data_IF_620573929633
#
_entry.id   IF_620573929633
#
_cell.length_a   1.000
_cell.length_b   1.000
_cell.length_c   1.000
_cell.angle_alpha   90.00
_cell.angle_beta   90.00
_cell.angle_gamma   90.00
#
_symmetry.space_group_name_H-M   'P 1'
#
loop_
_entity.id
_entity.type
_entity.pdbx_description
1 polymer ?
#
# COMPACT_ATOMS: atom_id res chain seq x y z
N UNK A 1 0.93 -17.33 -14.66
CA UNK A 1 1.94 -16.76 -13.91
C UNK A 1 1.14 -15.25 -13.61
N UNK A 2 1.66 -14.82 -12.34
CA UNK A 2 1.05 -13.60 -11.80
C UNK A 2 2.17 -12.89 -11.16
N UNK A 3 2.22 -11.50 -11.71
CA UNK A 3 2.84 -10.55 -10.91
C UNK A 3 2.41 -9.56 -10.20
N UNK A 4 3.30 -9.47 -8.67
CA UNK A 4 2.22 -8.62 -7.55
C UNK A 4 3.13 -7.63 -7.34
N UNK A 5 3.38 -6.10 -8.15
CA UNK A 5 4.00 -5.37 -7.73
C UNK A 5 3.23 -4.29 -6.65
N UNK A 6 4.35 -3.96 -5.83
CA UNK A 6 3.90 -3.03 -4.62
C UNK A 6 4.24 -2.04 -4.47
N UNK A 7 3.19 -0.70 -4.59
CA UNK A 7 3.62 0.82 -4.31
C UNK A 7 3.55 0.85 -3.76
N UNK A 8 4.88 0.57 -2.79
CA UNK A 8 5.44 0.55 -1.47
C UNK A 8 5.41 2.45 -0.89
N UNK A 9 5.43 2.40 0.17
CA UNK A 9 5.45 4.43 0.57
C UNK A 9 4.50 4.80 0.10
N UNK A 10 4.07 4.68 -0.96
CA UNK A 10 3.00 5.46 -1.78
C UNK A 10 3.18 5.86 -3.19
N UNK A 11 4.62 5.20 -3.57
CA UNK A 11 5.11 5.75 -4.85
C UNK A 11 4.61 4.55 -6.13
N UNK A 12 3.99 4.79 -6.73
CA UNK A 12 4.07 3.64 -7.95
C UNK A 12 5.19 3.20 -8.98
N UNK A 13 5.51 1.92 -8.69
CA UNK A 13 6.24 0.87 -9.42
C UNK A 13 6.31 1.74 -11.32
N UNK A 14 7.44 1.39 -11.86
CA UNK A 14 7.12 1.84 -13.29
C UNK A 14 6.45 0.20 -13.88
N UNK A 15 4.84 1.46 -13.64
CA UNK A 15 4.08 -0.03 -14.09
C UNK A 15 4.25 -0.03 -16.14
N UNK A 16 4.31 0.80 -16.67
CA UNK A 16 4.59 0.29 -18.08
C UNK A 16 5.90 -0.22 -18.44
N UNK A 17 6.76 -0.70 -17.94
CA UNK A 17 7.98 -1.59 -18.06
C UNK A 17 7.68 -3.01 -17.23
N UNK A 18 7.08 -3.16 -16.02
CA UNK A 18 6.15 -4.32 -15.98
C UNK A 18 5.28 -4.77 -17.02
N UNK A 19 4.16 -4.13 -17.23
CA UNK A 19 3.34 -4.12 -18.63
C UNK A 19 3.92 -4.72 -19.41
N UNK A 20 5.06 -4.05 -20.56
CA UNK A 20 5.42 -4.42 -21.39
C UNK A 20 6.52 -6.09 -21.31
N UNK A 21 6.93 -6.44 -19.89
CA UNK A 21 7.19 -7.03 -19.81
C UNK A 21 6.04 -8.36 -19.37
N UNK A 22 5.02 -8.04 -18.96
CA UNK A 22 3.76 -9.15 -19.40
C UNK A 22 3.44 -9.69 -20.32
N UNK A 23 3.32 -8.67 -21.22
CA UNK A 23 3.39 -8.90 -22.99
C UNK A 23 4.21 -10.46 -23.50
N UNK A 24 5.68 -9.63 -23.07
CA UNK A 24 6.63 -10.44 -23.59
C UNK A 24 6.06 -12.01 -22.60
N UNK A 25 6.16 -11.95 -21.63
CA UNK A 25 6.28 -13.47 -20.79
C UNK A 25 5.04 -13.80 -20.22
N UNK A 26 3.83 -13.49 -20.88
CA UNK A 26 2.15 -13.78 -20.65
C UNK A 26 2.09 -14.35 -18.74
N UNK A 27 2.56 -12.73 -18.12
CA UNK A 27 1.98 -13.25 -16.83
C UNK A 27 0.84 -12.08 -16.94
N UNK A 28 0.21 -11.92 -16.05
CA UNK A 28 -1.31 -11.05 -14.80
C UNK A 28 -0.48 -10.27 -14.26
N UNK A 29 -1.03 -9.34 -13.79
CA UNK A 29 -0.40 -7.90 -13.09
C UNK A 29 -1.71 -7.29 -12.35
N UNK A 30 -1.22 -8.03 -10.51
CA UNK A 30 -2.03 -7.32 -9.74
C UNK A 30 -1.49 -6.52 -9.20
N UNK A 31 -1.80 -5.15 -8.80
CA UNK A 31 -1.22 -4.14 -8.14
C UNK A 31 -1.42 -3.72 -6.86
N UNK A 32 -0.41 -4.27 -5.93
CA UNK A 32 -0.80 -3.71 -4.36
C UNK A 32 -0.84 -2.15 -4.60
N UNK A 33 -1.58 -1.30 -4.32
CA UNK A 33 -1.74 -0.32 -3.78
C UNK A 33 -1.83 0.11 -2.74
N UNK A 34 -2.13 -0.61 -1.93
CA UNK A 34 -2.43 -0.63 -0.67
C UNK A 34 -1.42 0.76 0.22
N UNK A 35 -0.67 1.13 -0.36
CA UNK A 35 0.20 2.23 0.00
C UNK A 35 -0.83 3.66 -1.02
N UNK A 36 -1.22 3.31 -2.09
CA UNK A 36 -0.68 4.54 -2.72
C UNK A 36 -2.22 5.18 -3.38
N UNK A 37 -3.47 4.80 -2.37
CA UNK A 37 -4.81 5.70 -2.90
C UNK A 37 -4.10 7.53 -2.95
N UNK A 38 -4.67 7.70 -4.03
CA UNK A 38 -4.18 9.13 -4.05
C UNK A 38 -3.30 9.32 -5.00
N UNK A 39 -2.51 8.54 -5.07
CA UNK A 39 -1.18 8.46 -5.97
C UNK A 39 -1.39 8.68 -7.30
N UNK A 40 -0.26 9.06 -8.05
CA UNK A 40 -0.03 9.05 -9.37
C UNK A 40 0.73 8.33 -10.61
N UNK A 41 0.75 7.57 -11.74
CA UNK A 41 2.05 7.05 -12.43
C UNK A 41 1.25 8.36 -13.68
N UNK A 42 2.43 8.34 -14.50
CA UNK A 42 2.21 9.37 -15.71
C UNK A 42 1.01 10.57 -15.77
N UNK A 43 0.69 10.96 -14.83
CA UNK A 43 -0.36 11.80 -14.76
C UNK A 43 -1.67 11.66 -14.34
N UNK A 44 -1.71 9.71 -14.34
CA UNK A 44 -2.66 9.23 -14.55
C UNK A 44 -3.17 8.55 -13.07
N UNK A 45 -4.43 8.68 -12.47
CA UNK A 45 -4.48 8.07 -11.22
C UNK A 45 -3.85 6.86 -11.25
N UNK A 46 -3.19 6.11 -9.87
CA UNK A 46 -3.16 4.79 -9.69
C UNK A 46 -4.73 4.04 -9.07
N UNK A 47 -4.74 2.98 -9.95
CA UNK A 47 -6.04 2.50 -9.50
C UNK A 47 -6.99 2.41 -11.05
N UNK A 48 -6.37 3.03 -11.94
CA UNK A 48 -7.17 2.79 -13.13
C UNK A 48 -6.86 1.92 -14.49
N UNK A 49 -6.55 1.06 -13.65
CA UNK A 49 -5.81 -0.31 -13.94
C UNK A 49 -5.64 -0.42 -15.73
N UNK A 50 -4.67 0.73 -15.91
CA UNK A 50 -4.42 1.03 -17.34
C UNK A 50 -3.30 0.20 -17.85
N UNK A 51 -2.45 -0.54 -16.86
CA UNK A 51 -1.02 -1.52 -16.71
C UNK A 51 -1.73 -2.80 -16.21
N UNK A 52 -2.07 -2.90 -15.49
CA UNK A 52 -2.83 -4.07 -14.50
C UNK A 52 -4.17 -4.79 -14.69
N UNK A 53 -4.18 -6.02 -14.76
CA UNK A 53 -5.68 -7.17 -14.75
C UNK A 53 -6.63 -6.30 -13.29
N UNK A 54 -5.82 -6.33 -12.42
CA UNK A 54 -6.16 -5.56 -10.87
C UNK A 54 -5.76 -4.82 -10.48
N UNK A 55 -6.27 -3.90 -9.61
CA UNK A 55 -5.38 -2.88 -8.37
C UNK A 55 -6.25 -3.13 -6.99
N UNK A 56 -5.45 -3.21 -5.55
CA UNK A 56 -5.95 -3.28 -5.04
C UNK A 56 -5.96 -1.96 -3.88
N UNK A 57 -6.69 -1.82 -3.10
CA UNK A 57 -6.05 -0.70 -2.37
C UNK A 57 -6.22 -1.01 -1.03
N UNK A 58 -6.42 -0.40 -0.13
CA UNK A 58 -6.56 -1.06 1.85
C UNK A 58 -6.95 0.08 2.19
N UNK A 59 -7.86 0.00 3.31
CA UNK A 59 -8.66 0.94 3.99
C UNK A 59 -8.75 0.27 5.35
N UNK A 60 -7.58 0.12 5.58
CA UNK A 60 -6.85 0.01 7.56
C UNK A 60 -6.54 1.26 8.07
N UNK A 61 -7.02 1.13 9.36
CA UNK A 61 -6.75 2.41 9.71
C UNK A 61 -5.42 3.45 9.88
N UNK A 62 -4.20 2.58 9.65
CA UNK A 62 -3.12 3.15 9.35
C UNK A 62 -3.23 4.38 7.60
N UNK A 63 -4.26 3.65 7.24
CA UNK A 63 -3.83 4.38 5.42
C UNK A 63 -4.12 5.86 5.40
N UNK A 64 -3.70 6.14 4.22
CA UNK A 64 -4.33 7.55 3.76
C UNK A 64 -5.64 8.04 4.11
N UNK A 65 -6.56 6.72 3.58
CA UNK A 65 -7.68 6.99 4.21
C UNK A 65 -8.82 5.91 4.37
N UNK A 66 -9.70 5.35 5.84
CA UNK A 66 -9.74 4.65 6.43
C UNK A 66 -11.73 4.26 6.02
N UNK A 67 -11.48 3.05 6.43
CA UNK A 67 -12.63 2.28 6.58
C UNK A 67 -13.34 1.71 7.90
N UNK A 68 -11.98 1.77 8.66
CA UNK A 68 -11.81 1.35 10.02
C UNK A 68 -11.21 -0.26 9.55
N UNK A 69 -11.85 -1.35 9.45
CA UNK A 69 -11.40 -2.19 8.07
C UNK A 69 -12.09 -2.65 6.91
N UNK A 70 -11.35 -2.44 6.02
CA UNK A 70 -11.82 -2.90 4.13
C UNK A 70 -10.80 -2.58 3.30
N UNK A 71 -11.25 -2.53 2.31
CA UNK A 71 -10.44 -2.89 0.73
C UNK A 71 -11.14 -2.95 -0.12
N UNK A 72 -10.61 -2.65 -1.54
CA UNK A 72 -11.50 -2.47 -2.70
C UNK A 72 -10.39 -3.05 -3.57
N UNK A 73 -10.64 -4.01 -4.90
CA UNK A 73 -10.36 -4.79 -5.98
C UNK A 73 -11.23 -3.77 -7.24
N UNK A 74 -10.13 -3.64 -8.14
CA UNK A 74 -10.63 -2.21 -9.10
C UNK A 74 -10.25 -3.25 -10.51
N UNK A 75 -10.98 -3.39 -11.54
CA UNK A 75 -10.51 -3.51 -12.81
C UNK A 75 -11.41 -3.22 -13.71
N UNK A 76 -10.28 -3.12 -15.12
CA UNK A 76 -11.53 -2.79 -16.28
C UNK A 76 -12.20 -3.74 -17.26
N UNK A 77 -11.62 -5.48 -16.22
CA UNK A 77 -12.33 -6.00 -17.12
C UNK A 77 -13.76 -6.91 -16.37
N UNK A 78 -14.44 -6.89 -17.04
CA UNK A 78 -16.48 -7.21 -16.40
C UNK A 78 -16.37 -8.32 -15.89
N UNK A 79 -15.69 -9.46 -16.58
CA UNK A 79 -15.76 -10.74 -16.28
C UNK A 79 -14.94 -10.80 -15.18
N UNK A 80 -13.95 -10.52 -14.96
CA UNK A 80 -13.16 -10.30 -13.38
C UNK A 80 -14.01 -9.27 -12.39
N UNK A 81 -14.19 -8.39 -12.93
CA UNK A 81 -15.46 -7.89 -11.87
C UNK A 81 -16.64 -8.30 -10.95
N UNK A 82 -17.53 -9.31 -12.13
CA UNK A 82 -18.41 -10.18 -12.25
C UNK A 82 -18.22 -11.37 -10.80
N UNK A 83 -17.03 -11.90 -11.09
CA UNK A 83 -16.68 -12.61 -10.73
C UNK A 83 -15.83 -12.44 -9.10
N UNK A 84 -14.83 -11.52 -9.24
CA UNK A 84 -14.87 -10.56 -7.66
C UNK A 84 -16.17 -10.53 -6.75
N UNK A 85 -17.18 -10.25 -7.70
CA UNK A 85 -18.20 -9.66 -6.96
C UNK A 85 -19.19 -11.11 -6.47
N UNK A 86 -18.79 -12.13 -7.39
CA UNK A 86 -19.49 -13.39 -6.69
C UNK A 86 -19.03 -13.67 -5.51
N UNK A 87 -17.73 -14.27 -5.86
CA UNK A 87 -16.73 -14.98 -4.56
C UNK A 87 -16.79 -13.97 -3.70
N UNK A 88 -16.84 -12.53 -3.18
CA UNK A 88 -17.26 -11.64 -2.35
C UNK A 88 -18.32 -12.38 -1.07
N UNK A 89 -19.66 -12.58 -1.75
CA UNK A 89 -20.59 -12.75 -1.66
C UNK A 89 -21.08 -14.34 -1.85
N UNK A 90 -20.27 -14.89 -1.13
CA UNK A 90 -20.35 -16.81 -0.92
C UNK A 90 -20.73 -17.49 -2.22
N UNK A 91 -20.41 -16.59 -3.50
CA UNK A 91 -20.46 -17.21 -4.88
C UNK A 91 -22.00 -17.69 -5.31
N UNK A 92 -22.89 -16.86 -4.46
CA UNK A 92 -24.17 -16.89 -4.99
C UNK A 92 -25.02 -15.86 -5.72
N UNK A 93 -26.07 -16.03 -6.89
CA UNK A 93 -26.85 -15.42 -7.52
C UNK A 93 -28.55 -15.32 -7.08
N UNK A 94 -29.32 -14.67 -7.44
CA UNK A 94 -30.33 -14.20 -7.54
C UNK A 94 -30.75 -13.98 -8.98
N UNK A 95 -29.63 -13.83 -9.70
CA UNK A 95 -30.24 -13.36 -11.53
C UNK A 95 -30.35 -14.76 -11.72
N UNK A 96 -31.56 -14.85 -12.54
CA UNK A 96 -32.75 -15.68 -12.87
C UNK A 96 -31.75 -16.72 -14.34
N UNK A 97 -30.94 -15.53 -14.99
CA UNK A 97 -30.24 -15.54 -16.35
C UNK A 97 -28.52 -16.96 -15.84
N UNK A 98 -28.32 -16.26 -14.52
CA UNK A 98 -27.17 -17.69 -14.44
C UNK A 98 -27.33 -18.60 -13.65
N UNK A 99 -28.92 -18.71 -13.09
CA UNK A 99 -28.86 -20.06 -13.04
C UNK A 99 -28.87 -20.89 -13.36
N UNK A 100 -28.88 -22.09 -12.88
CA UNK A 100 -28.32 -23.74 -13.50
C UNK A 100 -29.56 -24.60 -13.04
N UNK A 101 -30.42 -24.00 -12.72
CA UNK A 101 -32.02 -24.61 -12.55
C UNK A 101 -33.52 -23.83 -12.70
N UNK A 102 -34.22 -23.94 -12.71
CA UNK A 102 -35.38 -22.82 -12.04
C UNK A 102 -35.35 -22.68 -11.20
N UNK A 103 -36.08 -21.09 -10.39
CA UNK A 103 -36.08 -20.78 -9.49
C UNK A 103 -37.59 -21.55 -9.02
N UNK A 104 -37.08 -21.52 -7.52
CA UNK A 104 -38.67 -22.12 -6.69
C UNK A 104 -39.49 -20.70 -6.20
N UNK A 105 -38.94 -19.74 -6.24
CA UNK A 105 -39.76 -18.57 -5.62
C UNK A 105 -39.12 -17.67 -5.01
N UNK A 106 -39.90 -15.98 -4.95
CA UNK A 106 -39.05 -15.13 -5.03
C UNK A 106 -37.67 -14.98 -3.91
N UNK A 107 -37.85 -15.99 -3.07
CA UNK A 107 -36.80 -16.33 -1.94
C UNK A 107 -35.88 -16.97 -2.26
N UNK A 108 -35.54 -17.37 -3.57
CA UNK A 108 -34.80 -18.46 -4.15
C UNK A 108 -33.34 -17.60 -4.79
N UNK A 109 -32.01 -18.81 -4.34
CA UNK A 109 -30.95 -18.13 -4.76
C UNK A 109 -30.36 -19.57 -5.29
N UNK A 110 -28.99 -19.63 -5.87
CA UNK A 110 -28.48 -20.74 -6.10
C UNK A 110 -26.81 -20.15 -5.76
N UNK A 111 -26.13 -21.22 -4.88
CA UNK A 111 -24.55 -21.17 -4.65
C UNK A 111 -23.67 -21.68 -6.16
N UNK A 112 -22.89 -20.97 -6.85
CA UNK A 112 -22.85 -21.41 -8.18
C UNK A 112 -21.56 -22.10 -7.96
N UNK A 113 -20.60 -21.13 -6.91
CA UNK A 113 -19.34 -22.38 -6.05
C UNK A 113 -19.15 -21.33 -5.45
N UNK A 114 -17.92 -21.95 -4.35
CA UNK A 114 -17.67 -21.79 -3.08
C UNK A 114 -17.07 -20.39 -3.22
N UNK A 115 -17.60 -19.44 -2.29
CA UNK A 115 -17.04 -17.88 -1.97
C UNK A 115 -16.72 -17.57 -0.49
N UNK A 116 -16.49 -15.88 -0.37
CA UNK A 116 -16.47 -15.50 1.02
C UNK A 116 -17.39 -14.66 1.52
N UNK A 117 -17.48 -14.16 2.52
CA UNK A 117 -18.19 -13.29 2.95
C UNK A 117 -17.30 -12.28 3.28
N UNK A 118 -16.92 -11.45 2.42
CA UNK A 118 -15.82 -10.54 2.26
C UNK A 118 -16.91 -9.27 1.84
N UNK A 119 -18.18 -9.01 2.28
CA UNK A 119 -18.74 -7.50 1.99
C UNK A 119 -18.16 -6.85 3.28
N UNK A 120 -18.06 -5.66 2.37
CA UNK A 120 -18.36 -4.35 3.86
C UNK A 120 -19.06 -3.93 4.23
N UNK A 121 -19.02 -3.30 5.08
CA UNK A 121 -20.75 -3.38 6.03
C UNK A 121 -20.87 -1.53 5.74
N UNK A 122 -21.83 -1.43 5.79
CA UNK A 122 -22.83 0.26 5.17
C UNK A 122 -22.07 0.99 6.20
N UNK A 123 -22.06 0.68 7.42
CA UNK A 123 -20.93 1.62 8.19
C UNK A 123 -20.01 2.38 7.96
N UNK A 124 -18.68 1.37 7.32
CA UNK A 124 -17.70 0.84 6.91
C UNK A 124 -17.63 1.68 5.63
N UNK A 125 -18.42 1.59 4.61
CA UNK A 125 -18.64 2.12 3.31
C UNK A 125 -19.10 3.99 3.55
N UNK A 126 -19.99 4.10 4.58
CA UNK A 126 -20.71 5.48 4.85
C UNK A 126 -19.28 6.28 5.34
N UNK A 127 -17.87 5.55 6.53
CA UNK A 127 -16.94 6.36 6.41
C UNK A 127 -15.89 5.93 5.41
N UNK A 128 -15.82 5.26 4.90
CA UNK A 128 -15.09 5.94 3.36
C UNK A 128 -15.51 6.86 2.39
N UNK A 129 -16.98 6.29 2.20
CA UNK A 129 -17.75 8.12 1.35
C UNK A 129 -16.94 9.30 2.32
N UNK A 130 -16.76 9.31 3.51
CA UNK A 130 -16.26 10.63 4.36
C UNK A 130 -14.85 10.89 4.20
N UNK A 131 -14.24 9.86 4.17
CA UNK A 131 -12.76 9.78 4.23
C UNK A 131 -12.28 10.05 2.98
N UNK A 132 -12.92 9.90 1.63
CA UNK A 132 -12.47 10.20 0.20
C UNK A 132 -12.52 11.45 0.64
N UNK A 133 -13.59 11.91 0.19
CA UNK A 133 -13.35 13.52 0.35
C UNK A 133 -12.34 14.39 0.48
N UNK A 134 -11.88 14.11 1.66
CA UNK A 134 -10.08 14.68 1.74
C UNK A 134 -9.13 14.16 1.28
N UNK A 135 -9.30 13.09 0.35
CA UNK A 135 -8.10 12.31 0.04
C UNK A 135 -7.29 13.15 -0.65
N UNK A 136 -7.53 14.39 -1.24
CA UNK A 136 -6.55 15.46 -2.55
C UNK A 136 -5.94 16.35 -0.91
N UNK A 137 -6.34 16.80 -0.09
CA UNK A 137 -6.12 17.89 0.59
C UNK A 137 -5.10 16.66 1.49
N UNK A 138 -5.33 15.66 2.19
CA UNK A 138 -4.30 14.58 3.50
C UNK A 138 -3.22 14.49 2.07
N UNK A 139 -3.04 14.17 0.85
CA UNK A 139 -2.06 13.80 0.21
C UNK A 139 -0.92 14.96 0.15
N UNK A 140 -2.17 16.07 -0.23
CA UNK A 140 -1.07 17.29 -0.56
C UNK A 140 -0.25 17.78 0.66
N UNK A 141 -1.26 17.69 1.79
CA UNK A 141 -0.45 17.73 3.25
C UNK A 141 0.77 16.87 3.05
N UNK A 142 0.88 15.70 3.29
CA UNK A 142 1.83 14.81 3.04
C UNK A 142 2.79 15.25 2.50
N UNK A 143 2.64 15.98 0.85
CA UNK A 143 3.88 16.59 -0.10
C UNK A 143 4.17 17.81 0.90
N UNK A 144 3.87 18.27 1.24
CA UNK A 144 4.60 19.78 2.75
C UNK A 144 5.17 19.41 3.24
N UNK A 145 4.91 17.88 4.21
CA UNK A 145 5.33 17.56 5.35
C UNK A 145 6.87 16.84 4.60
N UNK A 146 7.00 15.88 3.22
CA UNK A 146 7.75 15.52 2.99
C UNK A 146 8.82 16.33 2.46
N UNK A 147 8.63 17.53 1.35
CA UNK A 147 9.25 18.39 1.25
C UNK A 147 10.17 19.05 2.48
N UNK A 148 9.15 19.34 3.59
CA UNK A 148 9.95 19.82 5.15
C UNK A 148 11.15 18.82 5.27
N UNK A 149 10.91 17.52 4.92
CA UNK A 149 11.76 16.60 5.96
C UNK A 149 12.75 16.64 5.20
N UNK A 150 12.98 16.48 3.26
CA UNK A 150 13.81 16.47 2.29
C UNK A 150 15.04 17.66 2.75
N UNK A 151 14.18 19.10 2.55
CA UNK A 151 14.98 19.99 2.88
C UNK A 151 15.83 20.38 4.34
N UNK A 152 15.35 19.48 5.39
CA UNK A 152 15.79 19.60 6.86
C UNK A 152 17.21 18.81 6.90
N UNK A 153 16.60 17.45 6.40
CA UNK A 153 17.62 16.02 6.84
C UNK A 153 18.50 16.11 5.71
N UNK A 154 18.59 16.92 4.83
CA UNK A 154 19.78 16.99 3.49
C UNK A 154 20.99 17.04 4.09
N UNK A 155 20.94 17.42 5.07
CA UNK A 155 22.74 17.58 5.77
C UNK A 155 23.08 16.62 6.99
N UNK A 156 22.00 15.67 6.80
CA UNK A 156 22.35 14.78 8.18
C UNK A 156 22.74 13.28 7.27
N UNK A 157 23.37 12.23 7.89
CA UNK A 157 24.24 11.01 7.57
C UNK A 157 22.82 10.01 7.34
N UNK A 158 21.92 10.39 6.24
CA UNK A 158 20.64 9.74 5.94
C UNK A 158 20.65 9.51 4.89
N UNK A 159 19.69 8.48 4.11
CA UNK A 159 19.17 8.70 2.45
C UNK A 159 18.35 8.39 3.03
N UNK A 160 17.40 9.64 1.65
CA UNK A 160 16.07 10.26 1.82
C UNK A 160 15.43 9.71 0.95
N UNK A 161 14.18 8.83 0.83
CA UNK A 161 13.34 8.10 -0.63
C UNK A 161 13.27 9.08 -1.75
N UNK A 162 13.60 8.61 -2.61
CA UNK A 162 13.74 8.64 -4.01
C UNK A 162 12.43 8.84 -4.31
N UNK A 163 11.87 10.03 -4.62
CA UNK A 163 10.90 10.09 -5.83
C UNK A 163 11.19 10.08 -7.40
N UNK A 164 10.24 9.34 -7.86
CA UNK A 164 10.32 9.06 -10.02
C UNK A 164 9.64 10.34 -10.00
N UNK A 165 10.35 10.98 -10.87
CA UNK A 165 9.76 11.89 -11.93
C UNK A 165 8.29 11.70 -12.33
N UNK A 166 7.91 10.55 -12.98
CA UNK A 166 6.66 9.95 -13.68
C UNK A 166 5.71 9.62 -12.31
N UNK A 167 6.22 9.79 -11.13
CA UNK A 167 5.24 9.32 -9.95
C UNK A 167 4.75 10.65 -9.26
N UNK A 168 3.60 10.72 -8.89
CA UNK A 168 3.00 11.74 -7.87
C UNK A 168 2.61 10.98 -6.59
N UNK A 169 3.57 10.56 -5.71
CA UNK A 169 3.59 9.60 -3.98
C UNK A 169 2.52 9.95 -3.83
N UNK A 170 1.79 9.40 -3.03
CA UNK A 170 0.96 9.38 -2.15
C UNK A 170 1.21 9.43 -0.99
N UNK A 171 2.51 9.38 -0.88
CA UNK A 171 3.13 9.44 0.64
C UNK A 171 2.65 9.01 1.97
N UNK A 172 2.29 7.52 1.56
CA UNK A 172 1.73 7.08 2.74
C UNK A 172 2.70 7.12 4.18
N UNK A 173 4.47 6.48 3.60
CA UNK A 173 5.33 6.76 4.48
C UNK A 173 6.51 7.60 4.27
N UNK A 174 7.43 8.00 5.02
CA UNK A 174 8.54 8.63 4.88
C UNK A 174 9.43 7.93 5.49
N UNK A 175 10.37 6.65 4.58
CA UNK A 175 11.43 5.98 5.19
C UNK A 175 12.49 6.58 4.75
N UNK A 176 13.42 6.99 5.66
CA UNK A 176 14.42 6.95 5.78
C UNK A 176 15.77 5.80 5.30
N UNK A 177 16.83 5.70 4.94
CA UNK A 177 17.80 5.23 5.13
C UNK A 177 18.78 5.26 6.04
N UNK A 178 19.55 4.63 7.58
CA UNK A 178 20.57 5.35 8.56
C UNK A 178 21.81 4.08 8.02
N UNK A 179 22.76 3.78 8.32
CA UNK A 179 23.62 3.24 8.84
C UNK A 179 23.22 1.66 9.21
N UNK A 180 23.05 0.79 8.57
CA UNK A 180 22.74 -0.49 9.53
C UNK A 180 23.74 -0.64 10.67
N UNK A 181 24.75 -0.63 10.48
CA UNK A 181 24.98 -0.49 12.23
C UNK A 181 24.72 -0.11 13.06
N UNK A 182 24.25 1.22 12.70
CA UNK A 182 23.44 2.25 13.74
C UNK A 182 22.12 1.97 13.65
N UNK A 183 21.14 1.52 12.82
CA UNK A 183 19.69 1.37 12.90
C UNK A 183 18.73 1.37 14.25
N UNK A 184 19.89 0.07 15.39
CA UNK A 184 19.47 0.08 16.34
C UNK A 184 18.98 0.83 17.23
N UNK A 185 20.33 1.09 17.57
CA UNK A 185 20.57 2.99 18.31
C UNK A 185 19.69 3.83 18.12
N UNK A 186 19.86 4.41 16.47
CA UNK A 186 18.85 5.13 16.10
C UNK A 186 17.55 5.14 16.67
N UNK A 187 16.98 3.93 15.96
CA UNK A 187 15.28 3.45 16.54
C UNK A 187 14.90 3.73 17.79
N UNK A 188 16.37 2.96 18.63
CA UNK A 188 15.87 3.35 20.00
C UNK A 188 15.83 4.53 20.86
N UNK A 189 16.98 5.14 20.27
CA UNK A 189 16.78 6.60 20.70
C UNK A 189 15.59 7.89 20.20
N UNK A 190 15.11 7.77 19.50
CA UNK A 190 14.45 7.92 18.57
C UNK A 190 12.76 7.53 19.42
N UNK A 191 12.59 6.25 20.04
CA UNK A 191 11.25 5.86 20.86
C UNK A 191 11.61 6.39 22.10
N UNK A 192 12.70 6.54 22.82
CA UNK A 192 12.82 7.06 23.93
C UNK A 192 12.58 8.82 24.04
N UNK A 193 12.73 9.14 22.56
CA UNK A 193 12.64 10.51 22.72
C UNK A 193 10.84 10.38 22.10
N UNK A 194 10.23 9.61 22.16
CA UNK A 194 8.61 9.61 22.52
C UNK A 194 7.94 9.53 21.26
N UNK A 195 9.53 9.39 20.09
CA UNK A 195 8.48 9.25 18.46
C UNK A 195 8.43 8.13 18.13
N UNK A 196 7.61 8.07 17.37
CA UNK A 196 6.19 6.70 17.11
C UNK A 196 6.99 6.73 15.67
N UNK A 197 8.56 5.84 15.67
CA UNK A 197 9.11 5.26 14.63
C UNK A 197 8.81 3.86 14.65
N UNK A 198 8.30 3.57 13.15
CA UNK A 198 8.75 1.71 12.71
C UNK A 198 9.77 1.48 11.71
N UNK A 199 9.86 0.67 11.77
CA UNK A 199 10.45 -0.13 10.30
C UNK A 199 9.28 -1.24 9.52
N UNK A 200 9.61 -0.81 8.02
CA UNK A 200 8.21 -1.40 7.26
C UNK A 200 9.33 -1.43 5.52
N UNK A 201 9.24 -3.26 5.87
CA UNK A 201 9.28 -3.65 6.67
C UNK A 201 10.60 -5.12 6.69
N UNK A 202 10.36 -6.15 7.50
CA UNK A 202 10.88 -7.41 7.51
C UNK A 202 10.61 -7.88 6.34
N UNK A 203 11.91 -8.17 5.33
CA UNK A 203 11.38 -8.85 4.04
C UNK A 203 10.91 -10.07 3.98
N UNK A 204 9.57 -10.67 3.26
CA UNK A 204 8.73 -11.36 3.34
C UNK A 204 9.06 -12.79 3.16
N UNK A 205 10.37 -13.01 2.80
CA UNK A 205 11.09 -14.55 2.60
C UNK A 205 12.23 -14.68 3.75
N UNK A 206 12.17 -13.58 4.47
CA UNK A 206 13.05 -14.03 5.87
C UNK A 206 11.82 -14.38 7.09
N UNK A 207 10.42 -14.37 6.51
CA UNK A 207 9.83 -14.79 7.89
C UNK A 207 9.49 -16.43 7.99
N UNK A 208 9.67 -16.81 9.34
CA UNK A 208 9.61 -18.67 9.19
C UNK A 208 8.96 -19.38 8.36
N UNK A 209 7.61 -18.98 7.75
CA UNK A 209 6.59 -19.41 7.27
C UNK A 209 7.08 -19.78 6.15
N UNK A 210 7.92 -18.96 4.85
CA UNK A 210 8.41 -18.63 4.20
C UNK A 210 9.86 -19.21 4.07
N UNK A 211 10.39 -19.11 5.66
CA UNK A 211 11.87 -20.02 4.85
C UNK A 211 11.49 -21.51 5.29
N UNK A 212 10.49 -21.72 5.56
CA UNK A 212 10.23 -23.69 5.73
C UNK A 212 9.75 -23.69 4.28
N UNK A 213 9.39 -22.43 3.40
CA UNK A 213 8.58 -22.78 1.87
C UNK A 213 10.32 -22.94 1.05
N UNK A 214 11.32 -22.81 1.83
CA UNK A 214 12.73 -23.14 0.79
C UNK A 214 13.50 -21.58 0.67
N UNK A 215 12.55 -20.50 1.18
CA UNK A 215 13.30 -18.96 0.79
C UNK A 215 14.76 -19.17 1.63
N UNK A 216 15.76 -18.20 1.68
CA UNK A 216 16.88 -17.93 2.31
C UNK A 216 16.91 -16.76 1.99
N UNK A 217 18.03 -15.90 3.75
CA UNK A 217 18.91 -15.09 3.35
C UNK A 217 19.52 -14.85 2.09
N UNK A 218 20.18 -13.62 1.96
CA UNK A 218 20.40 -13.49 0.43
C UNK A 218 20.07 -13.28 -1.10
N UNK A 219 18.72 -14.09 -0.92
CA UNK A 219 18.32 -14.48 -2.03
C UNK A 219 17.45 -13.23 -2.82
N UNK A 220 17.55 -12.20 -1.87
CA UNK A 220 16.62 -10.86 -2.00
C UNK A 220 17.84 -9.78 -1.90
N UNK A 221 19.17 -9.65 -1.98
CA UNK A 221 19.56 -8.94 -1.31
C UNK A 221 19.56 -6.92 -1.41
N UNK A 222 18.65 -6.88 -2.35
CA UNK A 222 17.95 -4.94 -2.58
C UNK A 222 17.36 -5.17 -1.10
N UNK A 223 16.45 -5.72 -0.86
CA UNK A 223 15.16 -5.88 0.14
C UNK A 223 15.87 -6.08 1.86
N UNK A 224 16.79 -7.01 1.33
CA UNK A 224 17.48 -7.04 2.59
C UNK A 224 18.06 -5.90 3.41
N UNK A 225 18.79 -6.04 2.55
CA UNK A 225 19.54 -3.80 2.33
C UNK A 225 18.86 -2.82 2.61
N UNK A 226 17.72 -2.77 1.97
CA UNK A 226 16.82 -1.68 2.15
C UNK A 226 15.85 -2.28 3.74
N UNK A 227 15.82 -3.26 4.15
CA UNK A 227 15.42 -3.59 5.52
C UNK A 227 16.26 -3.24 6.26
N UNK A 228 18.17 -3.12 5.98
CA UNK A 228 18.83 -3.21 7.52
C UNK A 228 18.80 -1.87 7.81
N UNK A 229 18.40 -0.89 7.08
CA UNK A 229 19.29 0.58 7.28
C UNK A 229 17.52 1.23 7.62
N UNK A 230 16.54 0.78 7.31
CA UNK A 230 15.34 1.59 6.98
C UNK A 230 14.56 1.76 8.33
N UNK A 231 14.15 3.38 8.69
CA UNK A 231 12.84 3.63 9.88
C UNK A 231 12.10 4.52 9.20
N UNK A 232 10.94 4.32 9.65
CA UNK A 232 9.72 5.21 9.13
C UNK A 232 9.56 6.26 9.82
N UNK A 233 9.89 7.74 9.55
CA UNK A 233 9.53 8.68 10.37
C UNK A 233 7.94 9.42 10.27
N UNK A 234 7.68 10.13 11.27
CA UNK A 234 6.32 9.95 11.72
C UNK A 234 5.50 10.92 10.28
N UNK A 235 4.34 10.34 9.55
CA UNK A 235 3.95 11.36 8.22
C UNK A 235 2.21 10.88 8.43
N UNK A 236 1.87 11.99 8.64
CA UNK A 236 0.36 11.91 8.81
C UNK A 236 -0.11 13.27 8.40
N UNK A 237 -1.38 13.74 8.10
CA UNK A 237 -2.13 14.94 7.50
C UNK A 237 -1.92 15.90 8.51
N UNK A 238 -2.06 15.42 10.09
CA UNK A 238 -2.21 16.25 10.74
C UNK A 238 -0.69 17.03 11.82
N UNK A 239 0.44 16.41 10.84
CA UNK A 239 1.96 16.34 11.80
C UNK A 239 1.67 17.73 11.53
N UNK A 240 2.40 18.78 13.08
CA UNK A 240 2.65 20.13 12.57
C UNK A 240 4.26 20.43 12.50
N UNK A 241 4.52 21.57 12.09
CA UNK A 241 5.60 22.26 11.68
C UNK A 241 6.56 21.87 13.51
N UNK A 242 6.25 22.01 14.31
CA UNK A 242 6.59 22.00 15.52
C UNK A 242 6.89 20.56 15.77
N UNK A 243 6.13 19.50 15.33
CA UNK A 243 6.24 18.05 16.19
C UNK A 243 7.06 17.77 14.73
N UNK A 244 7.41 17.94 13.53
CA UNK A 244 8.33 18.22 12.46
C UNK A 244 9.72 18.16 13.25
N UNK A 245 10.10 19.59 13.92
CA UNK A 245 11.20 19.76 14.13
C UNK A 245 11.69 19.23 15.50
N UNK A 246 11.18 18.26 16.61
CA UNK A 246 11.02 18.00 17.52
C UNK A 246 11.31 16.43 16.74
N UNK A 247 10.82 15.94 15.93
CA UNK A 247 11.25 14.59 14.46
C UNK A 247 12.90 14.66 14.53
N UNK A 248 12.94 15.89 14.02
CA UNK A 248 14.24 16.55 12.99
C UNK A 248 15.33 16.34 14.17
N UNK A 249 15.29 17.02 15.52
CA UNK A 249 16.13 17.27 16.20
C UNK A 249 16.95 16.13 17.29
N UNK A 250 15.72 14.86 17.12
CA UNK A 250 15.44 13.93 17.72
C UNK A 250 16.29 12.77 16.73
N UNK A 251 16.23 12.84 15.47
CA UNK A 251 16.77 12.03 14.89
C UNK A 251 18.40 12.46 14.71
N UNK A 252 18.56 13.87 14.61
CA UNK A 252 20.06 14.56 14.36
C UNK A 252 20.80 14.07 15.84
N UNK A 253 20.57 14.45 16.89
CA UNK A 253 20.99 14.09 18.11
C UNK A 253 21.25 11.91 18.23
N UNK A 254 20.18 11.47 17.42
CA UNK A 254 20.29 9.72 17.55
C UNK A 254 21.41 9.40 16.69
N UNK A 255 21.80 10.14 15.60
CA UNK A 255 22.93 9.92 14.64
C UNK A 255 24.77 10.55 14.64
N UNK A 256 24.61 11.04 16.13
CA UNK A 256 25.58 11.83 16.59
C UNK A 256 26.03 10.32 17.45
#
# INVERSE_FOLDING_TARGET
>A
RIVIPVHFAGQSCDMQRIHALSKKYGFRIIEDASHAVGGRYQGQPVGNCRYSDITIFSFHPVKIITTAEGGVALTNDAALAARMASLRSHGITRDSSLMQSPSDGPWYYQQLELGFNYRMTDMQAALGCSQIKRLDDYVARRHRIAQRYDSKLAQLDVTLPHQSSDSHSALHLYPVQVDPGKRLQVFTALREAGIGVNVHYIPVHRQPYYEALGFRAGQFPNAERYYAGAISLPMFPTLTETDQDTVIRALEAALR
#
